data_IF_005744546640
#
_entry.id   IF_005744546640
#
_cell.length_a   1.000
_cell.length_b   1.000
_cell.length_c   1.000
_cell.angle_alpha   90.00
_cell.angle_beta   90.00
_cell.angle_gamma   90.00
#
_symmetry.space_group_name_H-M   'P 1'
#
loop_
_entity.id
_entity.type
_entity.pdbx_description
1 polymer ?
#
# COMPACT_ATOMS: atom_id res chain seq x y z
N UNK A 1 -10.56 21.21 -10.41
CA UNK A 1 -9.31 20.50 -11.28
C UNK A 1 -9.75 20.62 -12.49
N UNK A 2 -8.86 21.19 -13.40
CA UNK A 2 -9.02 20.82 -15.16
C UNK A 2 -8.75 19.37 -15.13
N UNK A 3 -9.69 18.91 -16.19
CA UNK A 3 -9.94 17.70 -17.10
C UNK A 3 -8.52 16.95 -17.37
N UNK A 4 -7.67 17.61 -17.88
CA UNK A 4 -6.36 17.25 -17.85
C UNK A 4 -5.29 16.72 -16.99
N UNK A 5 -5.64 17.34 -15.38
CA UNK A 5 -4.79 17.21 -14.73
C UNK A 5 -5.90 15.75 -13.73
N UNK A 6 -7.03 15.93 -13.75
CA UNK A 6 -7.99 14.91 -12.90
C UNK A 6 -7.74 13.41 -13.98
N UNK A 7 -7.34 13.35 -14.83
CA UNK A 7 -7.04 12.41 -15.36
C UNK A 7 -5.85 11.87 -15.04
N UNK A 8 -5.09 12.91 -15.57
CA UNK A 8 -3.31 12.32 -14.62
C UNK A 8 -3.24 11.68 -13.52
N UNK A 9 -4.15 12.56 -12.45
CA UNK A 9 -4.08 12.38 -10.86
C UNK A 9 -4.46 10.48 -11.12
N UNK A 10 -6.17 10.50 -11.63
CA UNK A 10 -6.55 9.25 -11.65
C UNK A 10 -5.73 8.26 -11.90
N UNK A 11 -4.95 8.40 -13.22
CA UNK A 11 -4.20 7.32 -13.81
C UNK A 11 -3.01 7.06 -12.97
N UNK A 12 -2.38 8.13 -12.15
CA UNK A 12 -1.24 8.08 -11.21
C UNK A 12 -1.66 7.46 -10.17
N UNK A 13 -3.03 7.62 -9.37
CA UNK A 13 -3.37 6.94 -8.45
C UNK A 13 -3.40 5.52 -8.95
N UNK A 14 -4.25 5.26 -10.27
CA UNK A 14 -4.43 3.45 -9.96
C UNK A 14 -3.02 2.86 -10.52
N UNK A 15 -2.13 3.44 -10.96
CA UNK A 15 -0.83 2.56 -10.97
C UNK A 15 -0.15 2.55 -9.89
N UNK A 16 -0.65 3.45 -8.92
CA UNK A 16 0.30 3.62 -7.57
C UNK A 16 -1.07 2.10 -6.60
N UNK A 17 -1.86 2.12 -6.81
CA UNK A 17 -2.51 1.07 -6.47
C UNK A 17 -2.34 -0.12 -6.94
N UNK A 18 -1.38 -0.12 -7.97
CA UNK A 18 -1.18 -1.67 -8.86
C UNK A 18 0.17 -2.14 -7.67
N UNK A 19 0.98 -1.16 -7.66
CA UNK A 19 2.23 -1.10 -7.23
C UNK A 19 1.68 -1.82 -5.76
N UNK A 20 0.76 -1.50 -4.69
CA UNK A 20 0.42 -1.67 -3.93
C UNK A 20 0.11 -3.18 -3.75
N UNK A 21 -1.07 -4.04 -4.75
CA UNK A 21 -0.99 -5.08 -5.09
C UNK A 21 0.38 -5.78 -5.60
N UNK A 22 1.35 -5.36 -5.94
CA UNK A 22 2.42 -6.01 -5.57
C UNK A 22 3.09 -6.18 -4.16
N UNK A 23 3.26 -5.34 -3.28
CA UNK A 23 3.32 -5.45 -1.88
C UNK A 23 2.76 -6.68 -1.22
N UNK A 24 1.14 -6.48 -1.33
CA UNK A 24 0.14 -7.42 -0.90
C UNK A 24 0.78 -9.28 -1.36
N UNK A 25 0.88 -8.84 -3.00
CA UNK A 25 1.11 -10.57 -3.00
C UNK A 25 2.34 -11.02 -3.13
N UNK A 26 3.30 -9.91 -3.13
CA UNK A 26 4.99 -10.22 -2.32
C UNK A 26 5.28 -10.86 -1.27
N UNK A 27 4.00 -10.38 -0.35
CA UNK A 27 4.45 -10.81 1.27
C UNK A 27 3.62 -11.83 2.20
N UNK A 28 2.59 -12.08 0.79
CA UNK A 28 2.18 -13.59 1.14
C UNK A 28 3.30 -15.06 0.96
N UNK A 29 3.04 -16.22 1.99
CA UNK A 29 4.04 -17.13 2.39
C UNK A 29 4.72 -17.92 1.07
N UNK A 30 4.19 -18.14 0.22
CA UNK A 30 4.57 -18.78 -1.04
C UNK A 30 5.61 -17.74 -1.59
N UNK A 31 5.98 -16.71 -1.86
CA UNK A 31 6.67 -15.77 -2.58
C UNK A 31 8.04 -16.05 -2.27
N UNK A 32 8.68 -16.54 -1.13
CA UNK A 32 9.70 -16.48 -0.18
C UNK A 32 11.13 -16.10 -0.61
N UNK A 33 11.44 -16.91 -1.79
CA UNK A 33 13.01 -16.21 -2.30
C UNK A 33 12.89 -15.31 -2.99
N UNK A 34 12.40 -14.08 -3.60
CA UNK A 34 12.32 -13.01 -3.86
C UNK A 34 11.26 -11.89 -3.30
N UNK A 35 10.81 -11.85 -2.12
CA UNK A 35 9.79 -11.31 -1.26
C UNK A 35 10.63 -9.64 -1.22
N UNK A 36 11.71 -9.87 -0.16
CA UNK A 36 12.31 -8.49 0.02
C UNK A 36 12.43 -7.79 -1.08
N UNK A 37 13.01 -8.15 -2.78
CA UNK A 37 13.58 -6.72 -3.30
C UNK A 37 11.99 -6.82 -4.32
N UNK A 38 11.15 -7.47 -4.03
CA UNK A 38 9.94 -7.07 -5.07
C UNK A 38 9.03 -6.24 -3.96
N UNK A 39 8.93 -6.53 -3.09
CA UNK A 39 8.59 -6.12 -1.60
C UNK A 39 8.99 -4.28 -1.49
N UNK A 40 10.21 -4.10 -1.55
CA UNK A 40 10.79 -3.04 -1.35
C UNK A 40 10.35 -1.99 -2.91
N UNK A 41 10.77 -3.01 -4.19
CA UNK A 41 10.27 -2.26 -5.38
C UNK A 41 9.13 -1.47 -5.63
N UNK A 42 8.20 -2.67 -5.32
CA UNK A 42 6.80 -2.19 -5.17
C UNK A 42 6.14 -1.23 -4.57
N UNK A 43 7.01 -1.31 -2.82
CA UNK A 43 6.40 0.29 -1.96
C UNK A 43 6.83 1.16 -2.52
N UNK A 44 8.44 1.02 -3.26
CA UNK A 44 8.94 2.78 -3.64
C UNK A 44 8.40 2.87 -4.89
N UNK A 45 7.89 1.99 -5.51
CA UNK A 45 7.21 2.40 -7.00
C UNK A 45 5.88 3.44 -6.55
N UNK A 46 4.96 2.46 -5.22
CA UNK A 46 3.82 3.39 -5.21
C UNK A 46 3.86 4.44 -4.70
N UNK A 47 4.93 4.87 -3.50
CA UNK A 47 5.38 6.05 -2.89
C UNK A 47 5.32 7.21 -3.80
N UNK A 48 6.77 6.82 -5.11
CA UNK A 48 6.88 7.75 -6.31
C UNK A 48 5.98 8.35 -7.05
N UNK A 49 4.97 7.00 -7.16
CA UNK A 49 4.02 7.62 -7.68
C UNK A 49 2.77 8.31 -7.26
N UNK A 50 2.83 8.14 -6.28
CA UNK A 50 2.23 8.98 -5.08
C UNK A 50 2.58 10.44 -4.93
N UNK A 51 3.79 10.36 -4.98
CA UNK A 51 4.57 11.81 -5.05
C UNK A 51 4.40 12.49 -6.37
N UNK A 52 4.70 11.62 -7.27
CA UNK A 52 4.05 12.92 -8.74
C UNK A 52 2.79 13.01 -8.67
N UNK A 53 1.98 12.57 -8.34
CA UNK A 53 0.37 12.92 -8.21
C UNK A 53 0.19 14.42 -6.92
N UNK A 54 1.25 13.80 -6.22
CA UNK A 54 1.39 15.12 -5.16
C UNK A 54 1.90 16.38 -5.47
N UNK A 55 2.92 15.94 -6.27
CA UNK A 55 3.56 17.42 -6.66
C UNK A 55 3.26 17.68 -8.34
N UNK A 56 2.17 17.15 -8.75
CA UNK A 56 1.47 17.51 -10.41
C UNK A 56 0.01 18.32 -9.39
N UNK A 57 -0.70 18.63 -8.55
CA UNK A 57 -1.40 18.94 -7.87
C UNK A 57 -0.73 20.02 -7.35
N UNK A 58 0.33 20.20 -6.69
CA UNK A 58 1.26 21.07 -5.86
C UNK A 58 1.53 22.60 -7.05
N UNK A 59 1.99 21.65 -7.81
CA UNK A 59 2.40 22.65 -9.47
C UNK A 59 1.06 23.51 -10.11
N UNK A 60 -0.10 23.00 -10.34
CA UNK A 60 -1.19 23.59 -10.22
C UNK A 60 -1.88 24.47 -9.26
N UNK A 61 -1.79 23.91 -7.95
CA UNK A 61 -2.06 25.16 -6.87
C UNK A 61 -1.58 26.45 -7.14
N UNK A 62 -0.05 26.11 -7.39
CA UNK A 62 1.00 27.42 -7.29
C UNK A 62 0.24 28.34 -8.83
N UNK A 63 0.37 27.46 -9.91
CA UNK A 63 0.06 28.07 -11.31
C UNK A 63 -1.37 28.66 -11.25
N UNK A 64 -2.30 28.55 -10.36
CA UNK A 64 -3.55 29.29 -9.70
C UNK A 64 -3.28 30.07 -8.67
N UNK A 65 -2.06 30.35 -8.63
CA UNK A 65 -1.79 31.06 -7.20
C UNK A 65 -2.10 30.77 -5.77
N UNK A 66 -1.70 29.70 -5.62
CA UNK A 66 -1.73 29.40 -4.46
C UNK A 66 -0.42 30.02 -3.59
N UNK A 67 -0.31 30.57 -2.61
CA UNK A 67 1.15 30.78 -1.54
C UNK A 67 2.22 29.35 -1.51
N UNK A 68 2.99 29.63 -1.29
CA UNK A 68 4.01 28.33 -1.26
C UNK A 68 4.22 27.89 0.14
N UNK A 69 3.93 28.75 1.27
CA UNK A 69 3.99 28.54 2.82
C UNK A 69 2.43 27.65 2.95
N UNK A 70 1.25 27.91 2.22
CA UNK A 70 0.02 27.14 2.05
C UNK A 70 0.22 26.05 1.30
N UNK A 71 0.55 25.74 0.49
CA UNK A 71 0.97 24.78 -0.20
C UNK A 71 2.02 23.43 0.57
N UNK A 72 3.32 24.09 1.13
CA UNK A 72 4.38 23.45 1.92
C UNK A 72 2.97 22.44 3.38
N UNK A 73 2.64 23.12 3.75
CA UNK A 73 1.38 22.66 4.98
C UNK A 73 0.62 22.00 4.55
N UNK A 74 0.03 21.58 3.49
CA UNK A 74 -0.75 20.62 2.77
C UNK A 74 0.29 19.34 2.05
N UNK A 75 1.35 19.43 1.67
CA UNK A 75 2.37 18.73 1.50
C UNK A 75 3.21 17.73 2.52
N UNK A 76 2.80 19.04 3.81
CA UNK A 76 3.53 18.60 4.51
C UNK A 76 5.56 18.21 4.41
N UNK A 77 5.66 18.64 3.59
CA UNK A 77 7.00 18.90 3.86
C UNK A 77 8.29 18.01 4.70
N UNK A 78 7.39 18.92 6.17
CA UNK A 78 8.72 19.06 7.25
C UNK A 78 8.92 17.23 7.85
N UNK A 79 7.53 16.64 6.83
CA UNK A 79 7.65 15.17 7.41
C UNK A 79 8.02 14.29 6.39
N UNK A 80 8.40 14.69 5.11
CA UNK A 80 9.00 13.91 4.43
C UNK A 80 10.52 13.74 4.73
N UNK A 81 10.46 12.22 4.15
CA UNK A 81 12.33 11.98 4.92
C UNK A 81 12.47 10.81 3.33
N UNK A 82 14.01 11.65 3.27
CA UNK A 82 14.64 10.91 2.28
C UNK A 82 14.50 9.02 2.42
N UNK A 83 14.76 8.58 1.82
CA UNK A 83 14.72 7.23 1.40
C UNK A 83 16.08 6.58 1.39
N UNK A 84 16.86 7.29 0.28
CA UNK A 84 18.18 7.36 0.34
C UNK A 84 19.06 7.06 1.00
N UNK A 85 18.44 7.88 2.90
CA UNK A 85 19.28 7.72 4.04
C UNK A 85 19.05 6.48 4.71
N UNK A 86 18.20 5.72 4.14
CA UNK A 86 17.94 4.29 4.49
C UNK A 86 16.88 4.06 6.19
N UNK A 87 16.72 3.15 6.89
CA UNK A 87 16.09 2.91 7.86
C UNK A 87 16.76 4.16 8.89
N UNK A 88 16.05 4.69 10.07
CA UNK A 88 16.33 5.23 10.94
C UNK A 88 16.22 4.30 12.30
N UNK A 89 16.39 4.89 13.62
CA UNK A 89 16.10 4.31 14.59
C UNK A 89 14.85 4.12 15.15
N UNK A 90 13.65 5.19 14.68
CA UNK A 90 12.54 5.26 14.86
C UNK A 90 12.10 3.77 14.11
N UNK A 91 12.43 3.26 12.73
CA UNK A 91 11.84 1.95 12.26
C UNK A 91 12.78 1.19 12.68
N UNK A 92 13.49 1.28 13.53
CA UNK A 92 14.21 0.00 13.96
C UNK A 92 13.41 -0.24 15.26
N UNK A 93 13.22 0.97 16.31
CA UNK A 93 12.38 0.60 17.40
C UNK A 93 11.03 0.04 16.87
N UNK A 94 10.19 0.46 16.05
CA UNK A 94 9.25 0.29 15.74
C UNK A 94 9.34 -1.53 15.61
N UNK A 95 9.81 -1.84 13.99
CA UNK A 95 10.46 -3.32 14.54
C UNK A 95 10.87 -4.49 15.33
N UNK A 96 11.55 -3.43 16.52
CA UNK A 96 11.62 -4.30 17.45
C UNK A 96 10.58 -4.78 18.65
N UNK A 97 9.68 -3.72 18.60
CA UNK A 97 8.37 -3.45 18.81
C UNK A 97 7.76 -5.37 18.43
N UNK A 98 7.43 -4.86 16.95
CA UNK A 98 6.84 -5.70 16.44
C UNK A 98 7.34 -7.72 16.28
N UNK A 99 8.86 -7.24 16.50
CA UNK A 99 9.01 -8.64 16.49
C UNK A 99 9.81 -9.50 17.92
N UNK A 100 9.11 -8.41 18.81
CA UNK A 100 9.26 -8.94 20.37
C UNK A 100 11.11 -8.37 21.12
N UNK A 101 11.53 -7.96 20.26
CA UNK A 101 12.80 -7.53 20.65
C UNK A 101 12.97 -6.42 22.34
N UNK A 102 14.20 -6.16 22.41
CA UNK A 102 14.33 -5.38 23.65
C UNK A 102 13.78 -4.37 23.21
N UNK A 103 13.04 -3.78 24.77
CA UNK A 103 12.74 -2.35 24.69
C UNK A 103 14.05 -1.19 24.58
N UNK A 104 13.36 -0.12 24.04
CA UNK A 104 14.16 1.24 24.00
C UNK A 104 14.32 1.77 26.24
N UNK A 105 15.62 2.17 26.02
CA UNK A 105 16.19 2.87 27.26
C UNK A 105 14.89 4.21 27.68
N UNK A 106 14.78 4.29 28.82
CA UNK A 106 13.60 5.06 29.77
C UNK A 106 13.92 6.48 28.85
N UNK A 107 15.09 6.61 28.74
CA UNK A 107 15.32 8.02 28.42
C UNK A 107 15.09 8.61 27.19
N UNK A 108 14.54 8.13 26.16
CA UNK A 108 14.20 7.92 24.95
C UNK A 108 12.75 7.70 24.98
N UNK A 109 11.62 9.54 24.74
CA UNK A 109 10.31 9.31 24.91
C UNK A 109 10.25 8.67 23.57
N UNK A 110 10.75 9.06 22.05
CA UNK A 110 10.30 9.00 21.03
C UNK A 110 10.42 7.55 20.70
N UNK A 111 11.84 6.91 20.77
CA UNK A 111 11.88 5.13 20.69
C UNK A 111 10.67 4.44 21.15
N UNK A 112 10.90 4.71 22.51
CA UNK A 112 9.59 4.15 23.03
C UNK A 112 7.84 4.02 22.37
N UNK A 113 7.96 5.27 21.94
CA UNK A 113 6.22 5.43 21.48
C UNK A 113 6.29 4.79 20.27
N UNK A 114 7.34 4.22 19.41
CA UNK A 114 7.66 3.40 18.45
C UNK A 114 7.69 2.37 18.90
N UNK A 115 8.42 2.19 19.98
CA UNK A 115 8.30 0.54 19.82
C UNK A 115 6.90 -0.33 20.31
N UNK A 116 5.89 0.90 21.17
CA UNK A 116 4.82 0.61 21.71
C UNK A 116 3.91 0.38 20.24
N UNK A 117 4.08 1.22 19.47
CA UNK A 117 3.13 1.36 18.17
C UNK A 117 3.51 -0.41 17.64
N UNK A 118 4.91 -0.61 17.40
CA UNK A 118 5.39 -2.08 16.87
C UNK A 118 4.41 -3.23 17.61
N UNK A 119 4.79 -2.77 18.70
CA UNK A 119 3.74 -3.97 19.63
C UNK A 119 2.26 -4.16 19.40
N UNK A 120 1.61 -2.89 18.94
CA UNK A 120 0.60 -2.75 19.21
C UNK A 120 0.51 -3.56 17.98
N UNK A 121 0.90 -3.50 16.86
CA UNK A 121 0.81 -3.83 15.22
C UNK A 121 0.91 -5.31 15.03
N UNK A 122 1.82 -5.89 16.42
CA UNK A 122 2.01 -7.60 16.06
C UNK A 122 0.91 -7.87 17.31
N UNK A 123 0.18 -7.17 17.89
CA UNK A 123 -1.18 -7.70 18.69
C UNK A 123 -2.30 -7.62 17.79
N UNK A 124 -2.62 -6.52 17.29
CA UNK A 124 -3.42 -6.35 16.10
C UNK A 124 -3.39 -7.38 14.78
N UNK A 125 -2.21 -7.78 14.24
CA UNK A 125 -2.02 -9.01 13.20
C UNK A 125 -2.32 -10.43 14.05
N UNK A 126 -2.07 -10.88 15.45
CA UNK A 126 -2.47 -11.86 15.97
C UNK A 126 -4.08 -11.75 15.97
N UNK A 127 -4.99 -10.62 16.04
CA UNK A 127 -6.40 -10.51 16.45
C UNK A 127 -7.35 -10.85 14.76
N UNK A 128 -8.31 -11.74 14.82
CA UNK A 128 -8.63 -12.18 13.67
C UNK A 128 -10.22 -11.65 13.12
N UNK A 129 -10.29 -10.36 14.19
CA UNK A 129 -11.42 -9.37 13.81
C UNK A 129 -10.48 -8.61 12.28
N UNK A 130 -10.62 -9.11 11.70
CA UNK A 130 -10.47 -8.26 10.55
C UNK A 130 -11.47 -7.68 10.32
N UNK A 131 -11.48 -6.22 9.62
CA UNK A 131 -12.38 -5.07 9.69
C UNK A 131 -12.77 -5.52 7.73
N UNK A 132 -14.10 -5.90 8.10
CA UNK A 132 -14.72 -6.14 6.65
C UNK A 132 -14.25 -4.97 5.30
N UNK A 133 -14.55 -3.90 5.93
CA UNK A 133 -13.46 -2.91 4.28
C UNK A 133 -12.45 -3.64 3.69
N UNK A 134 -11.34 -4.03 5.01
CA UNK A 134 -9.95 -4.78 4.22
C UNK A 134 -9.83 -5.56 3.96
N UNK A 135 -10.88 -6.61 4.47
CA UNK A 135 -10.90 -7.85 3.43
C UNK A 135 -11.76 -7.76 1.67
N UNK A 136 -12.66 -6.78 2.13
CA UNK A 136 -12.95 -6.60 0.89
C UNK A 136 -12.37 -5.79 -0.48
N UNK A 137 -11.60 -4.96 0.18
CA UNK A 137 -10.41 -4.45 -0.30
C UNK A 137 -8.61 -5.48 -0.82
N UNK A 138 -8.96 -5.70 -0.52
CA UNK A 138 -7.28 -6.95 -0.82
C UNK A 138 -8.61 -8.29 -1.11
N UNK A 139 -9.66 -8.23 -1.24
CA UNK A 139 -9.98 -9.57 -1.69
C UNK A 139 -10.44 -8.91 -3.34
N UNK A 140 -10.76 -7.32 -3.57
CA UNK A 140 -11.22 -6.83 -4.77
C UNK A 140 -9.37 -6.91 -5.53
N UNK A 141 -8.35 -6.27 -5.07
CA UNK A 141 -7.31 -6.37 -5.91
C UNK A 141 -6.42 -7.55 -6.08
N UNK A 142 -6.71 -8.32 -4.99
CA UNK A 142 -6.68 -9.91 -5.68
C UNK A 142 -7.03 -10.45 -6.84
N UNK A 143 -8.91 -10.34 -7.08
CA UNK A 143 -9.55 -10.49 -7.43
C UNK A 143 -9.17 -9.95 -9.28
N UNK A 144 -9.29 -8.69 -9.06
CA UNK A 144 -8.69 -7.55 -10.26
C UNK A 144 -7.57 -8.13 -10.70
N UNK A 145 -6.44 -8.71 -10.33
CA UNK A 145 -5.20 -9.15 -10.58
C UNK A 145 -5.48 -10.80 -11.36
N UNK A 146 -5.77 -11.68 -10.39
CA UNK A 146 -6.01 -12.52 -11.06
C UNK A 146 -6.95 -13.07 -11.92
N UNK A 147 -7.76 -12.06 -12.28
CA UNK A 147 -8.50 -11.89 -13.59
C UNK A 147 -7.45 -11.12 -14.93
N UNK A 148 -6.80 -9.88 -14.17
CA UNK A 148 -6.10 -9.49 -15.56
C UNK A 148 -4.72 -10.85 -15.83
N UNK A 149 -4.59 -11.69 -14.80
CA UNK A 149 -3.70 -12.65 -15.63
C UNK A 149 -3.70 -14.34 -16.00
N UNK A 150 -4.71 -13.88 -15.72
CA UNK A 150 -5.92 -15.61 -16.25
C UNK A 150 -5.24 -16.61 -15.11
N UNK A 151 -5.41 -16.24 -13.86
CA UNK A 151 -4.90 -16.99 -12.96
C UNK A 151 -5.40 -16.97 -11.76
N UNK A 152 -6.88 -17.32 -11.86
CA UNK A 152 -7.87 -17.20 -10.78
C UNK A 152 -7.66 -18.08 -9.45
N UNK A 153 -7.26 -19.49 -10.63
CA UNK A 153 -7.29 -21.04 -9.33
C UNK A 153 -5.91 -20.88 -8.57
N UNK A 154 -5.15 -19.79 -8.85
CA UNK A 154 -3.96 -19.46 -8.07
C UNK A 154 -4.06 -18.80 -6.32
N UNK A 155 -5.17 -18.07 -6.34
CA UNK A 155 -6.36 -17.06 -5.20
C UNK A 155 -6.28 -18.30 -4.00
N UNK A 156 -6.59 -19.37 -4.27
CA UNK A 156 -6.36 -20.47 -3.14
C UNK A 156 -5.52 -21.20 -2.54
N UNK A 157 -4.40 -20.73 -3.54
CA UNK A 157 -3.26 -21.30 -2.94
C UNK A 157 -2.03 -20.41 -1.99
N UNK A 158 -2.60 -19.21 -2.11
CA UNK A 158 -1.95 -18.12 -1.06
C UNK A 158 -2.76 -17.18 -0.48
N UNK A 159 -4.02 -17.38 -0.22
CA UNK A 159 -4.78 -16.49 0.40
C UNK A 159 -5.97 -17.16 1.54
N UNK A 160 -6.27 -16.23 2.54
CA UNK A 160 -6.59 -16.89 3.95
C UNK A 160 -8.17 -17.31 2.04
N UNK A 161 -9.03 -18.60 3.26
CA UNK A 161 -10.16 -18.87 2.50
C UNK A 161 -11.29 -17.82 2.02
N UNK A 162 -11.42 -17.48 3.20
CA UNK A 162 -12.59 -15.98 3.09
C UNK A 162 -11.98 -14.90 2.00
N UNK A 163 -10.43 -14.30 1.83
CA UNK A 163 -10.06 -13.81 0.73
C UNK A 163 -10.36 -14.39 -0.65
N UNK A 164 -9.89 -15.09 -0.60
CA UNK A 164 -10.40 -16.10 -1.81
C UNK A 164 -11.18 -16.07 -2.28
N UNK A 165 -12.10 -16.57 -1.50
CA UNK A 165 -13.78 -16.69 -1.87
C UNK A 165 -14.74 -15.40 -2.43
N UNK A 166 -13.56 -14.49 -1.84
CA UNK A 166 -14.55 -13.06 -2.64
C UNK A 166 -13.92 -12.14 -3.61
N UNK A 167 -12.45 -12.53 -3.30
CA UNK A 167 -11.70 -12.31 -4.62
C UNK A 167 -11.88 -13.11 -6.19
N UNK A 168 -12.60 -14.85 -5.71
CA UNK A 168 -12.99 -15.28 -7.11
C UNK A 168 -14.27 -14.56 -7.75
N UNK A 169 -15.14 -14.38 -6.56
CA UNK A 169 -16.69 -13.59 -6.99
C UNK A 169 -16.13 -12.22 -8.03
N UNK A 170 -15.28 -11.58 -7.44
CA UNK A 170 -14.65 -10.48 -8.02
C UNK A 170 -14.53 -11.00 -9.37
N UNK A 171 -13.22 -11.85 -9.66
CA UNK A 171 -12.82 -12.34 -10.76
C UNK A 171 -13.84 -12.67 -11.19
N UNK A 172 -14.80 -13.10 -11.35
CA UNK A 172 -15.98 -13.70 -12.07
C UNK A 172 -16.86 -12.50 -12.42
N UNK A 173 -17.02 -11.99 -11.93
CA UNK A 173 -18.18 -10.77 -12.41
C UNK A 173 -17.19 -9.73 -13.66
N UNK A 174 -16.11 -10.22 -13.41
CA UNK A 174 -15.37 -9.34 -15.03
C UNK A 174 -15.19 -10.55 -15.99
N UNK A 175 -15.96 -11.39 -15.92
CA UNK A 175 -15.87 -12.28 -16.59
C UNK A 175 -16.84 -11.10 -18.09
N UNK A 176 -16.24 -10.93 -19.29
CA UNK A 176 -17.08 -10.39 -20.23
C UNK A 176 -17.60 -11.46 -20.96
N UNK A 177 -19.02 -11.54 -21.16
CA UNK A 177 -19.72 -12.34 -21.99
C UNK A 177 -19.38 -12.34 -23.09
N UNK A 178 -18.92 -13.52 -23.85
CA UNK A 178 -18.78 -13.84 -24.72
C UNK A 178 -19.80 -13.13 -26.22
N UNK A 179 -19.48 -12.51 -26.96
CA UNK A 179 -21.00 -12.07 -28.11
C UNK A 179 -21.36 -13.19 -28.20
N UNK A 180 -22.74 -13.79 -28.73
CA UNK A 180 -23.42 -14.76 -29.00
C UNK A 180 -22.77 -14.66 -30.77
N UNK A 181 -22.09 -15.72 -30.63
CA UNK A 181 -21.95 -15.99 -32.15
C UNK A 181 -23.32 -15.92 -32.81
N UNK A 182 -23.52 -14.64 -34.00
CA UNK A 182 -24.43 -14.79 -35.38
C UNK A 182 -24.07 -15.67 -36.27
#
# INVERSE_FOLDING_TARGET
MPEPLRRAIHQLVSEAVQHCQGVLRYTELDQAPTWKGMTLYRATDAADTMNMAAMLIAAYCQHTGMGPDTLWNYMQVEQQQSRASGPRDAERQELAGLLGGPAPDVSDPEARLRFVWGRRHADDALRPEVDPQVLFTEACLHGLRARLCDDVDALDSYLPPQVAATARKVADALEVPQPATT
#
